data_IF_504948339073
#
_entry.id   IF_504948339073
#
_cell.length_a   1.000
_cell.length_b   1.000
_cell.length_c   1.000
_cell.angle_alpha   90.00
_cell.angle_beta   90.00
_cell.angle_gamma   90.00
#
_symmetry.space_group_name_H-M   'P 1'
#
loop_
_entity.id
_entity.type
_entity.pdbx_description
1 polymer ?
#
# COMPACT_ATOMS: atom_id res chain seq x y z
N UNK A 1 -3.24 17.41 2.14
CA UNK A 1 -3.47 15.89 1.62
C UNK A 1 -4.79 14.91 1.55
N UNK A 2 -5.76 15.06 2.58
CA UNK A 2 -6.83 14.58 2.46
C UNK A 2 -7.83 14.74 1.62
N UNK A 3 -7.86 16.28 1.54
CA UNK A 3 -9.21 17.19 0.69
C UNK A 3 -8.52 16.48 -0.51
N UNK A 4 -7.61 16.69 -0.78
CA UNK A 4 -6.79 16.79 -2.73
C UNK A 4 -6.67 15.67 -2.83
N UNK A 5 -6.83 14.29 -2.06
CA UNK A 5 -6.84 12.77 -2.42
C UNK A 5 -8.34 12.77 -2.59
N UNK A 6 -9.69 13.62 -1.89
CA UNK A 6 -10.83 13.46 -1.83
C UNK A 6 -11.13 14.02 -3.47
N UNK A 7 -10.41 14.88 -3.99
CA UNK A 7 -10.64 15.69 -5.01
C UNK A 7 -10.24 15.06 -6.40
N UNK A 8 -8.85 14.81 -6.58
CA UNK A 8 -7.98 13.93 -7.34
C UNK A 8 -8.93 12.34 -7.65
N UNK A 9 -8.98 11.82 -6.67
CA UNK A 9 -9.53 10.77 -6.68
C UNK A 9 -11.25 10.12 -6.39
N UNK A 10 -12.13 10.77 -7.09
CA UNK A 10 -13.35 10.87 -7.33
C UNK A 10 -14.25 9.21 -7.42
N UNK A 11 -13.12 8.92 -7.54
CA UNK A 11 -13.95 7.40 -8.31
C UNK A 11 -13.56 6.32 -6.63
N UNK A 12 -12.84 6.40 -5.89
CA UNK A 12 -12.53 5.61 -4.63
C UNK A 12 -13.12 5.92 -3.56
N UNK A 13 -13.32 7.54 -3.30
CA UNK A 13 -13.79 8.65 -2.06
C UNK A 13 -15.76 8.03 -2.27
N UNK A 14 -15.73 7.04 -1.38
CA UNK A 14 -17.13 7.29 -0.94
C UNK A 14 -17.66 6.00 -1.86
N UNK A 15 -17.11 5.78 -3.29
CA UNK A 15 -17.78 4.75 -3.79
C UNK A 15 -18.16 2.95 -3.61
N UNK A 16 -18.98 2.75 -2.87
CA UNK A 16 -19.30 1.58 -2.44
C UNK A 16 -18.80 0.36 -3.31
N UNK A 17 -18.79 -0.05 -4.47
CA UNK A 17 -18.34 -0.82 -5.84
C UNK A 17 -17.20 -1.00 -5.79
N UNK A 18 -16.15 0.34 -5.50
CA UNK A 18 -14.67 0.06 -4.88
C UNK A 18 -14.48 -0.15 -3.77
N UNK A 19 -14.63 0.09 -2.79
CA UNK A 19 -14.39 -0.83 -2.27
C UNK A 19 -14.38 -2.01 -1.39
N UNK A 20 -15.75 -2.32 -3.12
CA UNK A 20 -15.77 -4.14 -2.09
C UNK A 20 -14.74 -4.56 -3.66
N UNK A 21 -14.17 -3.61 -5.07
CA UNK A 21 -13.23 -4.76 -5.19
C UNK A 21 -11.40 -4.62 -4.36
N UNK A 22 -11.85 -3.20 -3.14
CA UNK A 22 -10.69 -3.09 -2.65
C UNK A 22 -10.35 -4.34 -1.73
N UNK A 23 -11.66 -4.91 -0.94
CA UNK A 23 -11.44 -6.35 0.23
C UNK A 23 -11.42 -7.17 -0.90
N UNK A 24 -12.00 -7.22 -2.35
CA UNK A 24 -11.76 -8.36 -3.38
C UNK A 24 -10.20 -8.80 -3.40
N UNK A 25 -9.63 -7.46 -3.85
CA UNK A 25 -8.02 -7.78 -4.05
C UNK A 25 -7.45 -7.70 -2.91
N UNK A 26 -7.25 -7.54 -1.92
CA UNK A 26 -6.89 -7.91 -0.44
C UNK A 26 -6.99 -9.50 -0.27
N UNK A 27 -7.95 -10.01 -0.79
CA UNK A 27 -8.15 -11.78 0.09
C UNK A 27 -7.10 -11.91 -1.70
N UNK A 28 -6.89 -11.46 -2.69
CA UNK A 28 -5.99 -12.09 -3.72
C UNK A 28 -4.96 -11.80 -3.26
N UNK A 29 -4.47 -10.84 -3.07
CA UNK A 29 -2.38 -10.23 -2.51
C UNK A 29 -2.17 -10.81 -1.37
N UNK A 30 -3.38 -10.94 -0.13
CA UNK A 30 -3.04 -12.19 0.68
C UNK A 30 -3.20 -13.41 0.34
N UNK A 31 -3.81 -14.26 -0.29
CA UNK A 31 -3.33 -15.51 -0.99
C UNK A 31 -1.89 -15.88 -0.99
N UNK A 32 -1.55 -14.74 -1.80
CA UNK A 32 -0.04 -14.68 -2.28
C UNK A 32 1.04 -14.60 -1.09
N UNK A 33 0.33 -13.80 0.00
CA UNK A 33 1.55 -13.77 1.63
C UNK A 33 1.55 -14.88 1.99
N UNK A 34 2.19 -15.83 1.49
CA UNK A 34 2.54 -16.88 2.86
C UNK A 34 3.33 -16.42 3.34
N UNK A 35 3.05 -16.60 5.35
CA UNK A 35 3.76 -16.46 6.13
C UNK A 35 4.54 -17.48 6.58
N UNK A 36 5.69 -17.61 5.78
CA UNK A 36 7.00 -18.40 6.48
C UNK A 36 6.51 -18.81 7.68
N UNK A 37 7.41 -19.69 8.36
CA UNK A 37 7.71 -19.42 9.98
C UNK A 37 8.79 -18.18 9.97
N UNK A 38 8.26 -17.33 10.47
CA UNK A 38 9.13 -16.02 10.13
C UNK A 38 10.26 -16.29 11.39
N UNK A 39 11.30 -16.18 11.52
CA UNK A 39 12.01 -15.83 12.18
C UNK A 39 12.48 -14.38 12.34
N UNK A 40 11.87 -13.86 12.95
CA UNK A 40 11.31 -11.81 13.43
C UNK A 40 12.82 -11.60 12.97
N UNK A 41 13.84 -11.94 12.69
CA UNK A 41 15.37 -11.27 12.81
C UNK A 41 15.83 -11.57 11.67
N UNK A 42 15.47 -12.21 10.67
CA UNK A 42 15.91 -11.70 9.19
C UNK A 42 15.23 -11.06 8.02
N UNK A 43 16.00 -10.56 7.55
CA UNK A 43 15.64 -8.92 6.63
C UNK A 43 14.91 -9.52 5.19
N UNK A 44 15.20 -10.89 5.13
CA UNK A 44 14.89 -11.83 3.78
C UNK A 44 13.14 -12.20 4.27
N UNK A 45 12.98 -11.86 5.21
CA UNK A 45 10.98 -11.60 5.49
C UNK A 45 10.84 -10.48 5.21
N UNK A 46 11.35 -9.65 4.23
CA UNK A 46 10.26 -8.48 3.94
C UNK A 46 10.27 -8.51 2.92
N UNK A 47 10.71 -9.96 2.18
CA UNK A 47 9.89 -10.24 0.78
C UNK A 47 8.47 -10.45 0.58
N UNK A 48 8.27 -11.10 1.32
CA UNK A 48 6.64 -11.46 1.58
C UNK A 48 5.97 -9.91 1.63
N UNK A 49 6.50 -9.08 2.48
CA UNK A 49 5.61 -8.11 3.04
C UNK A 49 5.22 -6.95 1.58
N UNK A 50 6.87 -6.51 1.11
CA UNK A 50 7.43 -6.21 0.13
C UNK A 50 5.90 -6.58 -1.12
N UNK A 51 6.04 -7.88 -1.41
CA UNK A 51 4.89 -8.31 -1.96
C UNK A 51 4.09 -8.29 -2.03
N UNK A 52 3.35 -8.04 -0.86
CA UNK A 52 1.89 -7.61 -0.55
C UNK A 52 1.48 -5.95 -0.81
N UNK A 53 2.25 -5.87 -0.24
CA UNK A 53 2.05 -3.75 -0.22
C UNK A 53 2.23 -3.79 -1.82
N UNK A 54 3.28 -4.02 -2.75
CA UNK A 54 3.31 -4.17 -4.04
C UNK A 54 2.13 -4.46 -4.96
N UNK A 55 1.44 -5.47 -4.37
CA UNK A 55 0.30 -6.22 -5.09
C UNK A 55 -1.04 -5.08 -4.73
N UNK A 56 -1.25 -4.43 -3.16
CA UNK A 56 -2.22 -3.32 -3.14
C UNK A 56 -1.91 -2.16 -3.81
N UNK A 57 -0.93 -1.78 -3.69
CA UNK A 57 -0.05 -0.13 -4.20
C UNK A 57 -0.24 -0.01 -6.16
N UNK A 58 -0.23 -1.48 -6.63
CA UNK A 58 -0.25 -1.62 -7.94
C UNK A 58 -1.93 -1.65 -8.54
N UNK A 59 -2.76 -2.50 -7.43
CA UNK A 59 -4.03 -2.20 -7.25
C UNK A 59 -4.79 -0.66 -7.19
N UNK A 60 -4.54 -0.08 -6.27
CA UNK A 60 -5.23 1.22 -5.72
C UNK A 60 -4.37 2.39 -6.64
N UNK A 61 -3.15 2.16 -7.47
CA UNK A 61 -2.81 3.42 -8.00
C UNK A 61 -3.79 3.56 -9.54
N UNK A 62 -3.56 1.82 -10.17
CA UNK A 62 -4.79 1.72 -11.47
C UNK A 62 -5.97 1.99 -11.03
N UNK A 63 -6.94 2.14 -10.31
CA UNK A 63 -7.83 2.65 -9.82
C UNK A 63 -8.31 4.23 -9.20
N UNK A 64 -7.09 4.25 -8.60
CA UNK A 64 -7.55 5.82 -7.78
C UNK A 64 -6.61 7.12 -8.08
N UNK A 65 -5.42 6.33 -8.91
CA UNK A 65 -4.65 7.19 -9.32
C UNK A 65 -2.90 7.71 -8.29
N UNK A 66 -2.46 8.39 -8.92
CA UNK A 66 -0.98 8.44 -7.40
C UNK A 66 -0.65 8.60 -6.25
N UNK A 67 -1.61 10.15 -6.44
CA UNK A 67 -1.74 10.50 -5.03
C UNK A 67 -2.17 9.79 -4.12
N UNK A 68 -3.54 8.59 -4.44
CA UNK A 68 -3.73 7.93 -3.46
C UNK A 68 -2.68 6.76 -3.34
N UNK A 69 -2.10 6.25 -4.55
CA UNK A 69 -1.03 5.29 -4.25
C UNK A 69 0.01 5.58 -3.61
N UNK A 70 0.49 7.07 -3.73
CA UNK A 70 1.66 7.50 -2.36
C UNK A 70 1.15 7.41 -1.27
N UNK A 71 -0.82 7.86 -0.82
CA UNK A 71 -1.33 7.95 0.39
C UNK A 71 -1.31 6.30 1.00
N UNK A 72 -1.65 5.31 0.10
CA UNK A 72 -1.37 3.78 0.22
C UNK A 72 0.22 3.27 0.81
N UNK A 73 1.01 4.17 0.31
CA UNK A 73 2.34 3.58 0.92
C UNK A 73 2.60 4.18 1.84
N UNK A 74 1.96 5.23 2.16
CA UNK A 74 2.47 6.04 3.52
C UNK A 74 1.92 5.08 4.65
N UNK A 75 0.31 4.54 4.60
CA UNK A 75 -0.45 3.54 5.11
C UNK A 75 0.52 1.75 5.93
N UNK A 76 1.16 1.74 4.92
CA UNK A 76 1.73 0.43 4.89
C UNK A 76 3.10 0.58 5.02
N UNK A 77 3.68 1.47 5.49
CA UNK A 77 5.41 1.68 5.86
C UNK A 77 4.66 2.05 7.57
N UNK A 78 3.46 2.84 8.23
CA UNK A 78 2.90 2.81 8.94
C UNK A 78 2.36 1.33 9.76
N UNK A 79 1.70 0.59 9.06
CA UNK A 79 1.64 -0.77 9.57
C UNK A 79 2.84 -1.78 9.58
N UNK A 80 3.98 -1.60 8.67
CA UNK A 80 5.32 -1.47 9.45
C UNK A 80 6.18 -1.64 10.32
N UNK A 81 5.64 -0.49 10.65
CA UNK A 81 6.49 0.25 11.83
C UNK A 81 5.56 -0.68 13.13
N UNK A 82 4.94 -1.37 12.93
CA UNK A 82 4.07 -1.61 14.07
C UNK A 82 4.65 -3.39 14.42
N UNK A 83 3.86 -3.90 12.92
CA UNK A 83 4.19 -5.07 12.65
C UNK A 83 5.34 -6.31 12.37
N UNK A 84 6.13 -5.33 11.22
CA UNK A 84 6.93 -5.41 10.39
C UNK A 84 8.25 -4.45 10.71
N UNK A 85 8.57 -4.46 11.99
CA UNK A 85 9.66 -3.31 12.22
C UNK A 85 11.35 -3.24 11.46
N UNK A 86 11.46 -4.78 10.89
CA UNK A 86 13.07 -5.09 10.33
C UNK A 86 12.57 -4.68 9.16
N UNK A 87 11.85 -3.98 8.47
CA UNK A 87 11.06 -4.25 6.81
C UNK A 87 11.02 -2.53 6.96
N UNK A 88 11.29 -1.42 7.78
CA UNK A 88 11.02 -0.11 8.01
C UNK A 88 11.71 0.25 6.83
N UNK A 89 13.45 0.31 6.92
CA UNK A 89 14.11 0.60 6.33
C UNK A 89 14.07 0.55 4.69
N UNK A 90 13.67 -0.74 4.64
CA UNK A 90 13.81 -1.21 3.01
C UNK A 90 12.56 -0.83 2.28
N UNK A 91 10.98 -0.33 3.06
CA UNK A 91 9.94 0.13 2.71
C UNK A 91 10.08 2.20 2.55
N UNK A 92 10.90 2.22 3.17
CA UNK A 92 11.24 3.99 3.18
C UNK A 92 12.12 3.95 1.87
N UNK A 93 13.14 3.42 1.98
CA UNK A 93 14.03 3.35 0.56
C UNK A 93 12.88 3.32 -1.03
N UNK A 94 12.14 3.05 -0.61
CA UNK A 94 11.09 2.18 -1.88
C UNK A 94 10.05 3.45 -2.30
N UNK A 95 10.10 4.50 -1.10
CA UNK A 95 8.93 5.37 -1.04
C UNK A 95 9.13 6.85 -1.87
N UNK A 96 8.28 7.22 -2.48
CA UNK A 96 8.36 8.82 -2.61
C UNK A 96 8.25 9.84 -1.28
N UNK A 97 9.13 10.42 -1.28
CA UNK A 97 9.17 11.20 -0.02
C UNK A 97 7.70 12.58 -0.15
N UNK A 98 7.96 12.61 -1.28
CA UNK A 98 6.61 14.00 -1.39
C UNK A 98 5.20 13.55 -2.24
N UNK A 99 4.06 14.25 -1.76
CA UNK A 99 3.05 13.64 -2.40
C UNK A 99 3.39 14.01 -4.18
N UNK A 100 3.05 13.52 -5.11
CA UNK A 100 2.97 13.82 -6.35
C UNK A 100 2.26 15.47 -6.58
N UNK A 101 2.81 16.17 -7.85
CA UNK A 101 2.20 17.19 -7.88
C UNK A 101 0.66 16.54 -8.39
N UNK A 102 -0.45 17.89 -8.30
CA UNK A 102 -1.32 17.87 -9.08
C UNK A 102 -1.52 17.55 -10.45
N UNK A 103 -2.16 16.59 -11.31
CA UNK A 103 -2.08 17.04 -12.52
C UNK A 103 -2.66 17.85 -12.89
N UNK A 104 -1.78 18.47 -14.24
CA UNK A 104 -2.42 19.59 -14.85
C UNK A 104 -3.52 19.73 -15.61
#
# INVERSE_FOLDING_TARGET
ALHRIYEESPTCAGNKSVQQRFIDNEEVCISRFEIPNLDETDSANCGPFKNLRNCDRNFVRSLCGDLYGWFSDRLWLAIAKVYFPICVSDLESDQQPFPPSPAS
#
